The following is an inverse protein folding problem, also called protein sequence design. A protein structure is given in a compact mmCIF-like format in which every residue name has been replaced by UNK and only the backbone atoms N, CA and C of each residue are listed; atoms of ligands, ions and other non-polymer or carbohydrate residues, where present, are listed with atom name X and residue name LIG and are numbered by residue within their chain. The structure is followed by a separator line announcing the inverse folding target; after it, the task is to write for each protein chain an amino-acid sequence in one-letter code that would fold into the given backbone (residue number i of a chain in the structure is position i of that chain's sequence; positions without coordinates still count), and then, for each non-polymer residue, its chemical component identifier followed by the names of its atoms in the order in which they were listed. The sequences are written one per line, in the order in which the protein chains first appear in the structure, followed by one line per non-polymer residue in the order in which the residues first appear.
data_IF_415731986888
#
_entry.id   IF_415731986888
#
_cell.length_a   1.000
_cell.length_b   1.000
_cell.length_c   1.000
_cell.angle_alpha   90.00
_cell.angle_beta   90.00
_cell.angle_gamma   90.00
#
_symmetry.space_group_name_H-M   'P 1'
#
loop_
_entity.id
_entity.type
_entity.pdbx_description
1 polymer ?
#
# COMPACT_ATOMS: atom_id res chain seq x y z
N UNK A 1 -3.42 -6.52 -5.85
CA UNK A 1 -1.92 -6.97 -5.52
C UNK A 1 -0.87 -6.36 -5.28
N UNK A 2 -1.30 -5.77 -3.78
CA UNK A 2 -0.51 -4.48 -3.45
C UNK A 2 1.08 -5.20 -2.89
N UNK A 3 1.24 -5.96 -2.70
CA UNK A 3 2.36 -6.58 -1.94
C UNK A 3 3.31 -6.86 -3.18
N UNK A 4 2.47 -7.78 -3.86
CA UNK A 4 3.76 -8.02 -5.66
C UNK A 4 4.04 -6.76 -6.07
N UNK A 5 3.36 -5.45 -5.99
CA UNK A 5 3.58 -4.33 -6.71
C UNK A 5 5.16 -3.73 -5.40
N UNK A 6 4.88 -3.97 -4.29
CA UNK A 6 6.20 -2.90 -3.98
C UNK A 6 7.17 -4.42 -4.14
N UNK A 7 7.24 -5.79 -4.18
CA UNK A 7 8.31 -6.66 -4.17
C UNK A 7 8.67 -6.42 -5.96
N UNK A 8 8.07 -6.20 -6.91
CA UNK A 8 8.87 -5.24 -7.74
C UNK A 8 9.59 -4.15 -7.98
N UNK A 9 8.83 -3.22 -7.17
CA UNK A 9 9.53 -1.81 -7.36
C UNK A 9 10.69 -1.80 -6.06
N UNK A 10 10.71 -2.95 -5.60
CA UNK A 10 12.00 -2.82 -4.04
C UNK A 10 11.71 -1.86 -3.28
N UNK A 11 9.99 -1.84 -2.94
CA UNK A 11 9.99 -0.79 -2.06
C UNK A 11 9.63 -1.55 -0.80
N UNK A 12 10.81 -0.96 0.17
CA UNK A 12 10.78 -1.43 1.77
C UNK A 12 9.22 -1.31 2.15
N UNK A 13 9.03 -2.61 2.99
CA UNK A 13 7.85 -2.72 3.45
C UNK A 13 7.52 -4.31 4.57
N UNK A 14 6.96 -4.00 5.37
CA UNK A 14 6.69 -5.14 6.42
C UNK A 14 5.17 -5.49 6.24
N UNK A 15 4.97 -7.08 6.19
CA UNK A 15 3.82 -7.15 6.00
C UNK A 15 3.31 -7.88 7.53
N UNK A 16 2.37 -7.42 7.61
CA UNK A 16 1.40 -7.70 8.75
C UNK A 16 0.19 -8.63 8.50
N UNK A 17 0.56 -9.74 8.81
CA UNK A 17 -0.78 -11.09 8.83
C UNK A 17 -1.61 -10.59 9.94
N UNK A 18 -2.64 -11.11 9.41
CA UNK A 18 -4.20 -11.00 10.23
C UNK A 18 -4.02 -11.79 9.75
N UNK A 19 -5.09 -12.43 11.20
CA UNK A 19 -5.92 -14.18 11.68
C UNK A 19 -7.48 -13.02 11.67
N UNK A 20 -7.88 -13.89 9.95
CA UNK A 20 -8.97 -14.04 9.74
C UNK A 20 -10.11 -14.61 10.41
N UNK A 21 -9.83 -15.47 11.16
CA UNK A 21 -10.55 -16.43 11.94
C UNK A 21 -11.29 -16.21 13.02
N UNK A 22 -10.16 -15.42 13.98
CA UNK A 22 -10.38 -14.58 15.11
C UNK A 22 -11.38 -13.49 14.67
N UNK A 23 -11.93 -13.19 13.26
CA UNK A 23 -13.07 -12.03 12.54
C UNK A 23 -14.19 -11.57 13.54
N UNK A 24 -14.90 -12.44 15.00
CA UNK A 24 -15.77 -11.52 16.07
C UNK A 24 -15.34 -10.60 16.04
N UNK A 25 -14.18 -10.26 16.64
CA UNK A 25 -13.50 -8.85 17.20
C UNK A 25 -12.83 -8.30 16.02
N UNK A 26 -13.51 -7.23 15.41
CA UNK A 26 -12.83 -6.51 14.15
C UNK A 26 -12.01 -5.47 15.07
N UNK A 27 -10.44 -5.40 15.37
CA UNK A 27 -9.75 -4.92 16.28
C UNK A 27 -10.05 -3.29 15.80
N UNK A 28 -10.25 -2.70 16.68
CA UNK A 28 -10.57 -1.72 16.69
C UNK A 28 -9.83 -0.83 15.69
N UNK A 29 -8.38 -0.70 15.56
CA UNK A 29 -6.97 -0.42 15.06
C UNK A 29 -7.10 -0.92 14.01
N UNK A 30 -7.54 -2.04 13.45
CA UNK A 30 -7.44 -2.25 12.04
C UNK A 30 -9.17 -1.70 11.43
N UNK A 31 -9.77 -1.48 11.58
CA UNK A 31 -11.19 -1.21 11.44
C UNK A 31 -10.95 0.41 11.18
N UNK A 32 -10.20 1.36 11.84
CA UNK A 32 -9.23 2.71 12.09
C UNK A 32 -8.81 2.98 10.98
N UNK A 33 -8.23 1.72 9.64
CA UNK A 33 -7.24 1.35 8.30
C UNK A 33 -8.23 1.50 7.46
N UNK A 34 -9.44 0.45 7.53
CA UNK A 34 -10.16 0.00 6.53
C UNK A 34 -11.39 -0.16 7.25
N UNK A 35 -12.79 0.95 7.03
CA UNK A 35 -13.80 0.50 8.02
C UNK A 35 -14.70 -0.98 7.85
N UNK A 36 -14.45 -1.12 6.25
CA UNK A 36 -15.28 -2.37 5.42
C UNK A 36 -14.35 -3.38 6.20
N UNK A 37 -13.46 -3.54 6.97
CA UNK A 37 -12.68 -4.65 7.73
C UNK A 37 -11.86 -5.62 6.25
N UNK A 38 -11.66 -5.20 5.02
CA UNK A 38 -11.12 -6.32 4.20
C UNK A 38 -10.26 -5.84 4.14
N UNK A 39 -9.26 -7.10 3.53
CA UNK A 39 -7.78 -6.85 2.96
C UNK A 39 -8.07 -6.09 1.32
N UNK A 40 -6.87 -5.72 0.86
CA UNK A 40 -5.75 -5.43 1.54
C UNK A 40 -5.42 -3.78 2.08
N UNK A 41 -5.11 -3.38 3.08
CA UNK A 41 -5.23 -2.40 3.47
C UNK A 41 -3.23 -1.82 3.81
N UNK A 42 -3.33 -0.57 3.65
CA UNK A 42 -1.34 0.01 3.40
C UNK A 42 -1.63 0.74 4.59
N UNK A 43 -0.27 1.17 5.32
CA UNK A 43 0.20 2.86 6.53
C UNK A 43 1.13 2.99 5.43
N UNK A 44 1.15 3.82 4.83
CA UNK A 44 2.69 4.30 4.33
C UNK A 44 3.43 5.61 5.62
N UNK A 45 4.18 5.46 6.29
CA UNK A 45 5.00 5.74 7.27
C UNK A 45 5.49 7.21 6.48
N UNK A 46 6.16 7.01 5.16
CA UNK A 46 6.73 8.41 4.64
C UNK A 46 5.78 9.07 4.45
N UNK A 47 4.83 8.99 4.30
CA UNK A 47 3.76 9.90 4.14
C UNK A 47 2.90 10.89 5.04
N UNK A 48 2.89 11.98 5.46
CA UNK A 48 2.25 11.94 7.05
C UNK A 48 1.08 13.21 6.27
N UNK A 49 0.28 13.09 6.79
CA UNK A 49 -1.17 13.78 6.98
C UNK A 49 -0.95 15.21 7.61
N UNK A 50 -1.73 16.33 7.57
CA UNK A 50 -1.76 17.35 7.92
C UNK A 50 -1.74 17.57 9.48
N UNK A 51 -2.21 16.84 10.37
CA UNK A 51 -1.89 16.20 11.68
C UNK A 51 -0.81 15.49 11.81
N UNK A 52 0.19 15.17 11.21
CA UNK A 52 1.36 14.23 11.37
C UNK A 52 0.89 13.18 11.40
N UNK A 53 -0.05 12.51 11.17
CA UNK A 53 -0.47 11.00 11.18
C UNK A 53 0.00 10.14 9.77
N UNK A 54 0.69 9.13 9.86
CA UNK A 54 0.98 8.55 8.18
C UNK A 54 -0.42 8.27 7.52
N UNK A 55 -0.16 8.37 6.45
CA UNK A 55 -1.44 7.59 5.41
C UNK A 55 -1.89 6.53 5.66
N UNK A 56 -3.27 6.15 5.49
CA UNK A 56 -3.83 5.04 5.67
C UNK A 56 -4.77 5.17 4.59
N UNK A 57 -4.34 4.01 3.44
CA UNK A 57 -5.10 3.54 2.63
C UNK A 57 -5.85 2.02 2.78
N UNK A 58 -6.71 2.24 2.18
CA UNK A 58 -7.37 0.90 1.93
C UNK A 58 -8.55 0.90 0.44
N UNK A 59 -8.39 -0.31 -0.23
CA UNK A 59 -8.66 -0.33 -2.03
C UNK A 59 -7.55 -0.83 -2.53
N UNK A 60 -7.04 -2.26 -3.32
CA UNK A 60 -6.07 -2.57 -4.17
C UNK A 60 -5.83 -1.46 -5.14
N UNK A 61 -7.07 -0.88 -5.92
CA UNK A 61 -6.40 -0.08 -6.89
C UNK A 61 -5.72 1.79 -6.39
N UNK A 62 -6.12 2.05 -5.08
CA UNK A 62 -6.12 3.28 -4.53
C UNK A 62 -4.70 3.00 -3.94
N UNK A 63 -4.46 1.85 -3.65
CA UNK A 63 -3.04 1.58 -2.70
C UNK A 63 -1.86 1.33 -4.28
N UNK A 64 -1.91 0.86 -4.60
CA UNK A 64 -1.19 1.07 -5.85
C UNK A 64 -1.25 2.47 -6.74
N UNK A 65 -2.09 3.08 -7.17
CA UNK A 65 -1.89 3.99 -7.58
C UNK A 65 -0.96 5.44 -7.03
N UNK A 66 -1.26 4.95 -5.27
CA UNK A 66 -0.26 5.60 -4.40
C UNK A 66 0.88 5.53 -4.60
N UNK A 67 1.24 4.19 -4.36
CA UNK A 67 2.61 3.44 -4.39
C UNK A 67 3.52 3.90 -5.88
N UNK A 68 2.80 4.12 -7.13
CA UNK A 68 3.19 4.38 -8.07
C UNK A 68 3.57 6.06 -7.93
N UNK A 69 2.61 6.83 -7.67
CA UNK A 69 2.65 8.45 -7.27
C UNK A 69 3.85 8.90 -6.69
N UNK A 70 4.23 8.08 -5.37
CA UNK A 70 4.82 8.48 -4.40
C UNK A 70 6.18 8.05 -4.26
N UNK A 71 6.42 6.68 -4.59
CA UNK A 71 7.56 5.76 -4.27
C UNK A 71 8.32 5.40 -5.62
N UNK A 72 7.89 6.04 -6.95
CA UNK A 72 8.22 5.70 -8.01
C UNK A 72 9.83 6.78 -8.13
N UNK A 73 10.53 6.32 -7.43
CA UNK A 73 12.44 6.52 -7.43
C UNK A 73 12.82 5.73 -8.19
N UNK A 74 12.83 6.28 -10.00
CA UNK A 74 13.72 5.34 -10.71
C UNK A 74 13.64 4.85 -11.83
N UNK A 75 12.27 4.78 -12.40
CA UNK A 75 11.43 4.04 -13.55
C UNK A 75 10.94 5.22 -14.22
N UNK A 76 11.82 6.54 -14.69
CA UNK A 76 12.34 6.90 -15.94
C UNK A 76 12.76 5.91 -17.00
N UNK A 77 12.27 4.61 -17.62
CA UNK A 77 12.55 3.58 -18.01
C UNK A 77 12.59 4.48 -19.43
N UNK A 78 14.51 4.31 -19.75
CA UNK A 78 14.15 4.40 -21.04
C UNK A 78 13.72 2.84 -21.82
N UNK A 79 11.97 3.41 -22.37
CA UNK A 79 11.91 3.35 -23.70
C UNK A 79 12.98 3.91 -24.51
N UNK A 80 13.75 2.65 -24.73
CA UNK A 80 14.70 2.78 -26.51
C UNK A 80 13.11 1.84 -26.83
N UNK A 81 12.40 2.47 -27.97
CA UNK A 81 11.90 1.87 -29.16
C UNK A 81 12.74 1.68 -29.96
N UNK A 82 13.07 -0.31 -29.74
CA UNK A 82 13.87 -0.49 -30.59
C UNK A 82 12.95 -0.66 -31.86
N UNK A 83 13.09 0.49 -32.57
CA UNK A 83 12.81 0.53 -34.07
C UNK A 83 13.30 -0.15 -34.86
N UNK A 84 12.58 -1.21 -35.13
CA UNK A 84 13.10 -2.03 -36.41
C UNK A 84 12.23 -1.49 -37.85
#
# INVERSE_FOLDING_TARGET
MPRWFMEIKAINHELVELDLQSIHDRHADFLGINPFGKLPALIDSDVLLEDGSPLKLFESGSIRLHLAETHSCGLMCMIRFLQS
#
